data_IF_373926577011
#
_entry.id   IF_373926577011
#
_cell.length_a   1.000
_cell.length_b   1.000
_cell.length_c   1.000
_cell.angle_alpha   90.00
_cell.angle_beta   90.00
_cell.angle_gamma   90.00
#
_symmetry.space_group_name_H-M   'P 1'
#
loop_
_entity.id
_entity.type
_entity.pdbx_description
1 polymer ?
#
# COMPACT_ATOMS: atom_id res chain seq x y z
N UNK A 1 -33.46 6.36 -38.12
CA UNK A 1 -32.11 6.53 -37.68
C UNK A 1 -32.43 8.11 -37.04
N UNK A 2 -32.38 8.76 -36.59
CA UNK A 2 -32.62 10.53 -36.04
C UNK A 2 -33.44 9.91 -34.80
N UNK A 3 -34.32 9.06 -34.79
CA UNK A 3 -34.93 8.66 -33.34
C UNK A 3 -34.40 8.00 -32.27
N UNK A 4 -33.36 7.08 -33.15
CA UNK A 4 -32.58 6.21 -31.99
C UNK A 4 -31.46 6.86 -31.56
N UNK A 5 -31.03 7.43 -32.33
CA UNK A 5 -29.79 8.32 -31.79
C UNK A 5 -29.99 9.87 -30.53
N UNK A 6 -31.48 10.35 -30.35
CA UNK A 6 -31.89 10.81 -29.94
C UNK A 6 -32.29 10.53 -28.36
N UNK A 7 -32.70 8.94 -28.17
CA UNK A 7 -32.78 8.25 -27.50
C UNK A 7 -31.75 7.80 -26.54
N UNK A 8 -30.50 7.89 -27.98
CA UNK A 8 -29.14 7.01 -26.79
C UNK A 8 -28.52 8.29 -26.30
N UNK A 9 -28.47 9.56 -26.48
CA UNK A 9 -27.63 10.78 -26.11
C UNK A 9 -29.08 10.93 -24.76
N UNK A 10 -30.18 10.77 -24.83
CA UNK A 10 -31.25 11.41 -23.52
C UNK A 10 -30.56 10.04 -22.55
N UNK A 11 -30.30 8.59 -22.77
CA UNK A 11 -30.07 7.92 -21.86
C UNK A 11 -28.80 7.87 -21.12
N UNK A 12 -27.73 8.66 -21.80
CA UNK A 12 -26.61 8.71 -21.62
C UNK A 12 -26.21 9.85 -20.87
N UNK A 13 -27.30 10.96 -21.21
CA UNK A 13 -27.28 12.17 -20.32
C UNK A 13 -28.09 12.00 -18.95
N UNK A 14 -28.63 11.31 -18.60
CA UNK A 14 -29.52 10.65 -17.44
C UNK A 14 -28.59 9.68 -16.39
N UNK A 15 -27.34 8.56 -17.04
CA UNK A 15 -26.96 8.35 -16.32
C UNK A 15 -25.66 8.89 -16.13
N UNK A 16 -25.46 9.62 -16.16
CA UNK A 16 -23.87 11.00 -16.23
C UNK A 16 -24.58 11.66 -15.22
N UNK A 17 -25.79 11.92 -15.02
CA UNK A 17 -26.30 13.04 -13.78
C UNK A 17 -25.98 12.28 -12.55
N UNK A 18 -26.15 10.64 -12.06
CA UNK A 18 -25.80 10.03 -10.82
C UNK A 18 -24.63 9.76 -10.97
N UNK A 19 -23.87 10.21 -11.18
CA UNK A 19 -22.43 10.04 -11.09
C UNK A 19 -21.44 11.25 -10.46
N UNK A 20 -21.95 12.57 -10.57
CA UNK A 20 -21.62 13.84 -10.85
C UNK A 20 -22.08 14.55 -9.13
N UNK A 21 -22.82 13.94 -8.50
CA UNK A 21 -23.04 14.54 -7.28
C UNK A 21 -22.13 13.72 -6.23
N UNK A 22 -21.72 12.46 -6.76
CA UNK A 22 -21.09 11.22 -5.82
C UNK A 22 -19.74 11.82 -5.56
N UNK A 23 -18.97 12.82 -5.65
CA UNK A 23 -17.60 13.72 -6.09
C UNK A 23 -17.87 15.17 -4.94
N UNK A 24 -19.06 15.75 -5.01
CA UNK A 24 -19.52 16.92 -4.39
C UNK A 24 -19.69 16.34 -3.17
N UNK A 25 -20.62 15.65 -3.08
CA UNK A 25 -20.72 14.85 -1.14
C UNK A 25 -19.76 14.72 -0.42
N UNK A 26 -19.05 14.69 0.89
CA UNK A 26 -17.98 14.45 1.48
C UNK A 26 -18.13 13.55 2.51
N UNK A 27 -18.90 12.33 1.92
CA UNK A 27 -18.85 11.18 2.72
C UNK A 27 -17.77 10.19 2.17
N UNK A 28 -16.87 10.40 1.48
CA UNK A 28 -15.39 9.56 1.58
C UNK A 28 -15.22 9.15 2.98
N UNK A 29 -14.70 8.67 3.54
CA UNK A 29 -13.86 8.01 4.92
C UNK A 29 -12.59 8.02 4.43
N UNK A 30 -11.94 8.12 3.35
CA UNK A 30 -10.89 8.21 2.56
C UNK A 30 -10.42 9.65 2.90
N UNK A 31 -10.73 10.84 2.72
CA UNK A 31 -9.83 12.22 3.00
C UNK A 31 -10.21 11.96 4.55
N UNK A 32 -10.82 11.64 5.61
CA UNK A 32 -10.26 11.74 6.99
C UNK A 32 -9.18 10.86 7.93
N UNK A 33 -8.12 10.93 6.85
CA UNK A 33 -6.62 10.26 7.25
C UNK A 33 -6.03 11.72 7.45
N UNK A 34 -6.24 12.48 6.44
CA UNK A 34 -5.02 13.30 6.05
C UNK A 34 -5.37 14.51 7.45
N UNK A 35 -6.66 14.76 7.99
CA UNK A 35 -7.16 15.82 8.72
C UNK A 35 -8.07 15.51 9.54
N UNK A 36 -7.67 14.88 10.48
CA UNK A 36 -8.31 14.14 11.04
C UNK A 36 -8.71 15.29 12.63
N UNK A 37 -8.46 16.38 12.24
CA UNK A 37 -9.32 17.67 13.34
C UNK A 37 -10.28 18.06 12.54
N UNK A 38 -10.22 18.61 11.43
CA UNK A 38 -11.01 19.10 10.39
C UNK A 38 -12.49 18.16 10.36
N UNK A 39 -12.04 16.72 9.93
CA UNK A 39 -12.97 15.32 10.18
C UNK A 39 -13.85 15.53 11.59
N UNK A 40 -13.22 15.43 12.54
CA UNK A 40 -13.90 15.87 14.24
C UNK A 40 -14.46 16.83 14.03
N UNK A 41 -14.12 18.02 13.47
CA UNK A 41 -15.30 19.24 13.53
C UNK A 41 -16.40 19.22 12.80
N UNK A 42 -16.50 18.32 11.68
CA UNK A 42 -17.76 18.03 11.06
C UNK A 42 -18.90 17.44 11.96
N UNK A 43 -18.76 17.18 13.01
CA UNK A 43 -19.69 16.63 14.46
C UNK A 43 -20.22 17.98 15.02
N UNK A 44 -19.60 19.13 14.96
CA UNK A 44 -19.35 20.20 15.80
C UNK A 44 -20.03 21.53 15.43
N UNK A 45 -20.72 22.30 15.92
CA UNK A 45 -21.17 23.63 15.05
C UNK A 45 -20.40 24.11 15.78
N UNK A 46 -19.59 24.47 16.57
CA UNK A 46 -18.53 25.15 17.29
C UNK A 46 -17.48 24.16 17.39
N UNK A 47 -15.74 25.04 16.81
CA UNK A 47 -14.30 23.84 17.24
C UNK A 47 -14.23 24.15 18.42
N UNK A 48 -14.21 23.15 18.82
CA UNK A 48 -13.91 22.44 20.28
C UNK A 48 -12.23 22.64 20.45
N UNK A 49 -11.67 22.68 19.55
CA UNK A 49 -9.72 22.05 19.77
C UNK A 49 -9.11 23.37 20.39
N UNK A 50 -8.12 23.02 20.85
CA UNK A 50 -7.26 23.81 21.35
C UNK A 50 -6.69 24.58 20.33
N UNK A 51 -6.32 26.08 20.00
CA UNK A 51 -6.00 26.09 18.63
C UNK A 51 -4.55 25.41 18.41
N UNK A 52 -3.53 25.44 19.58
CA UNK A 52 -2.52 24.35 19.15
C UNK A 52 -2.63 22.96 18.53
N UNK A 53 -3.81 22.33 18.35
CA UNK A 53 -4.10 21.11 17.95
C UNK A 53 -4.02 21.64 16.65
N UNK A 54 -4.10 22.65 15.82
CA UNK A 54 -4.47 22.80 14.35
C UNK A 54 -2.51 22.70 13.76
N UNK A 55 -1.84 22.30 14.93
CA UNK A 55 -0.27 22.71 14.08
C UNK A 55 0.04 20.81 14.54
N UNK A 56 -0.18 20.05 12.73
CA UNK A 56 0.45 19.06 12.91
C UNK A 56 1.92 19.15 12.18
N UNK A 57 2.05 19.65 12.79
CA UNK A 57 3.88 19.52 12.17
C UNK A 57 4.58 18.60 12.42
N UNK A 58 5.10 17.76 12.36
CA UNK A 58 5.79 16.69 12.57
C UNK A 58 7.21 16.93 12.33
N UNK A 59 7.78 17.52 14.15
CA UNK A 59 9.12 18.21 14.19
C UNK A 59 10.03 17.11 13.81
N UNK A 60 11.18 17.34 13.06
CA UNK A 60 12.12 16.84 12.23
C UNK A 60 12.30 16.38 10.26
N UNK A 61 13.58 15.95 10.20
CA UNK A 61 13.22 15.66 8.85
C UNK A 61 12.43 14.08 8.36
N UNK A 62 12.04 13.27 9.40
CA UNK A 62 11.51 12.34 9.05
C UNK A 62 12.29 11.10 8.75
N UNK A 63 14.13 11.14 8.91
CA UNK A 63 15.04 9.93 8.79
C UNK A 63 14.63 9.18 9.58
N UNK A 64 13.96 9.26 11.04
CA UNK A 64 13.59 7.85 11.99
C UNK A 64 12.53 7.01 11.00
N UNK A 65 11.49 7.82 11.09
CA UNK A 65 10.20 7.17 10.03
C UNK A 65 10.63 6.11 8.45
N UNK A 66 11.52 7.38 7.69
CA UNK A 66 12.30 6.04 6.76
C UNK A 66 13.12 5.29 7.35
N UNK A 67 13.88 5.67 8.28
CA UNK A 67 14.62 4.19 8.82
C UNK A 67 14.14 2.94 9.41
N UNK A 68 12.51 3.38 9.73
CA UNK A 68 11.72 2.14 10.33
C UNK A 68 11.09 1.10 8.47
N UNK A 69 10.70 2.52 7.85
CA UNK A 69 9.95 2.23 7.10
C UNK A 69 11.24 1.02 5.65
N UNK A 70 12.24 1.49 5.78
CA UNK A 70 13.58 0.57 5.26
C UNK A 70 13.86 -0.77 6.23
N UNK A 71 14.12 -0.52 6.87
CA UNK A 71 13.80 -2.28 8.15
C UNK A 71 12.81 -2.58 7.67
N UNK A 72 11.32 -2.21 7.49
CA UNK A 72 10.56 -3.38 7.57
C UNK A 72 10.50 -3.88 5.96
N UNK A 73 10.71 -2.74 4.99
CA UNK A 73 11.47 -2.83 3.62
C UNK A 73 12.75 -4.34 3.28
N UNK A 74 13.13 -4.57 4.25
CA UNK A 74 14.40 -5.41 4.18
C UNK A 74 13.62 -6.64 4.79
N UNK A 75 13.19 -6.79 6.14
CA UNK A 75 12.36 -7.94 6.24
C UNK A 75 11.12 -8.37 5.74
N UNK A 76 10.62 -7.83 5.15
CA UNK A 76 9.79 -8.33 3.86
C UNK A 76 10.20 -8.68 2.86
N UNK A 77 11.82 -8.72 2.71
CA UNK A 77 12.12 -8.99 1.19
C UNK A 77 13.11 -10.79 2.27
N UNK A 78 12.75 -10.71 3.57
CA UNK A 78 13.44 -11.73 4.14
C UNK A 78 12.85 -13.08 4.42
N UNK A 79 11.45 -12.39 4.44
CA UNK A 79 10.12 -13.28 5.02
C UNK A 79 9.37 -14.02 4.25
N UNK A 80 9.99 -14.88 2.94
CA UNK A 80 9.19 -15.69 2.27
C UNK A 80 9.65 -15.41 0.60
N UNK A 81 10.54 -14.59 0.21
CA UNK A 81 10.74 -14.60 -1.06
C UNK A 81 11.39 -16.04 -1.48
N UNK A 82 11.54 -16.03 -2.70
CA UNK A 82 12.31 -17.76 -3.25
C UNK A 82 13.88 -16.81 -3.21
N UNK A 83 14.71 -17.66 -2.97
CA UNK A 83 15.90 -16.92 -2.55
C UNK A 83 16.84 -18.06 -3.69
N UNK A 84 17.69 -17.40 -4.68
CA UNK A 84 18.60 -17.75 -5.12
C UNK A 84 19.93 -18.26 -4.64
N UNK A 85 21.12 -19.02 -4.89
CA UNK A 85 22.53 -19.03 -4.39
C UNK A 85 23.46 -18.00 -5.12
N UNK A 86 24.00 -18.03 -4.62
CA UNK A 86 25.19 -16.95 -4.74
C UNK A 86 25.88 -17.57 -6.45
N UNK A 87 25.55 -16.63 -7.23
CA UNK A 87 25.84 -17.18 -8.97
C UNK A 87 24.11 -18.03 -9.89
N UNK A 88 23.40 -17.97 -9.08
CA UNK A 88 22.75 -18.29 -9.62
C UNK A 88 22.16 -17.68 -10.61
N UNK A 89 20.82 -18.22 -11.27
CA UNK A 89 20.32 -17.54 -13.08
C UNK A 89 19.54 -16.40 -12.61
N UNK A 90 18.27 -16.63 -11.23
CA UNK A 90 16.69 -15.87 -11.11
C UNK A 90 17.73 -13.88 -10.57
N UNK A 91 16.70 -13.47 -10.30
CA UNK A 91 16.56 -12.15 -9.77
C UNK A 91 16.52 -11.76 -8.51
N UNK A 92 16.26 -12.90 -7.60
CA UNK A 92 15.67 -13.12 -6.15
C UNK A 92 17.19 -13.08 -5.03
N UNK A 93 16.47 -12.42 -4.53
CA UNK A 93 17.64 -12.14 -3.06
C UNK A 93 18.45 -13.21 -3.02
N UNK A 94 20.07 -13.16 -3.18
CA UNK A 94 20.87 -14.22 -3.22
C UNK A 94 21.53 -14.71 -1.86
N UNK A 95 21.38 -15.49 -1.48
CA UNK A 95 22.57 -16.27 -0.10
C UNK A 95 23.42 -17.04 -0.58
N UNK A 96 24.67 -16.88 0.24
CA UNK A 96 25.93 -17.55 0.06
C UNK A 96 26.10 -18.39 0.58
N UNK A 97 26.02 -19.38 0.25
CA UNK A 97 26.38 -20.88 1.08
C UNK A 97 28.06 -21.35 1.56
N UNK A 98 27.84 -22.65 2.70
CA UNK A 98 26.66 -23.35 2.78
C UNK A 98 25.94 -22.81 3.66
N UNK A 99 24.27 -23.64 3.60
CA UNK A 99 23.33 -22.77 4.15
C UNK A 99 22.58 -24.01 4.36
N UNK A 100 22.38 -24.21 6.07
CA UNK A 100 21.83 -25.72 6.57
C UNK A 100 20.23 -25.58 6.65
N UNK A 101 19.64 -26.58 5.88
CA UNK A 101 18.30 -26.41 5.59
C UNK A 101 17.73 -27.42 6.68
N UNK A 102 17.07 -27.33 7.59
CA UNK A 102 16.54 -27.92 8.74
C UNK A 102 14.81 -28.61 8.80
N UNK A 103 14.20 -28.50 7.87
CA UNK A 103 12.77 -28.02 7.47
C UNK A 103 12.46 -28.23 5.68
N UNK A 104 11.34 -27.89 5.71
CA UNK A 104 10.89 -28.07 3.76
C UNK A 104 12.03 -26.84 3.46
N UNK A 105 12.31 -26.87 2.03
CA UNK A 105 12.72 -26.30 1.25
C UNK A 105 11.96 -25.66 -0.05
N UNK A 106 11.04 -24.70 0.70
CA UNK A 106 10.52 -23.73 -0.32
C UNK A 106 11.23 -23.32 -1.65
N UNK A 107 12.35 -23.20 -1.33
CA UNK A 107 13.42 -22.80 -2.36
C UNK A 107 14.22 -23.36 -3.45
N UNK A 108 14.15 -24.58 -2.92
CA UNK A 108 15.36 -25.46 -3.46
C UNK A 108 16.68 -25.48 -3.68
N UNK A 109 17.01 -24.85 -2.65
CA UNK A 109 18.10 -24.43 -2.35
C UNK A 109 19.01 -25.90 -2.21
N UNK A 110 18.71 -26.66 -2.22
CA UNK A 110 18.69 -28.20 -1.39
C UNK A 110 18.70 -29.19 -2.99
N UNK A 111 19.28 -28.90 -4.11
CA UNK A 111 19.04 -30.24 -4.92
C UNK A 111 19.37 -31.61 -4.94
N UNK A 112 19.80 -31.84 -3.95
CA UNK A 112 20.46 -33.60 -3.71
C UNK A 112 20.09 -34.03 -2.68
N UNK A 113 19.19 -33.00 -1.91
CA UNK A 113 18.70 -33.83 -0.45
C UNK A 113 19.25 -34.11 0.76
N UNK A 114 20.60 -33.49 0.97
CA UNK A 114 21.32 -33.75 2.34
C UNK A 114 21.52 -32.94 3.06
N UNK A 115 20.65 -31.54 3.07
CA UNK A 115 20.02 -30.99 4.20
C UNK A 115 21.19 -29.67 3.83
N UNK A 116 21.98 -29.32 2.75
CA UNK A 116 22.98 -28.29 2.78
C UNK A 116 22.51 -27.66 1.61
N UNK A 117 22.18 -25.98 1.36
CA UNK A 117 21.88 -25.58 -0.05
C UNK A 117 22.95 -24.68 -0.08
N UNK A 118 23.31 -24.23 -1.36
CA UNK A 118 23.77 -23.49 -2.16
C UNK A 118 25.38 -24.11 -2.27
N UNK A 119 25.77 -25.46 -2.21
CA UNK A 119 27.23 -25.55 -2.14
C UNK A 119 27.66 -25.47 -3.36
#
# INVERSE_FOLDING_TARGET
MRIHFARAILSIVFLSGCAADYINHYDGVTLASDDANKSNLMLQTVDPLNPNSQNTHIEGDGARALAVVNAYRRVASQSGGDLDCTGGKGNNPVVAGPVRITGADPNHLDGDHDGVGCE
#
